data_IF_404608331145
#
_entry.id   IF_404608331145
#
_cell.length_a   1.000
_cell.length_b   1.000
_cell.length_c   1.000
_cell.angle_alpha   90.00
_cell.angle_beta   90.00
_cell.angle_gamma   90.00
#
_symmetry.space_group_name_H-M   'P 1'
#
loop_
_entity.id
_entity.type
_entity.pdbx_description
1 polymer ?
#
# COMPACT_ATOMS: atom_id res chain seq x y z
N UNK A 1 -0.81 -6.33 -28.19
CA UNK A 1 -1.70 -7.66 -27.33
C UNK A 1 -2.48 -7.37 -26.72
N UNK A 2 -3.53 -7.28 -26.42
CA UNK A 2 -4.51 -6.19 -25.26
C UNK A 2 -4.36 -7.31 -24.04
N UNK A 3 -4.19 -7.21 -22.36
CA UNK A 3 -3.91 -8.16 -21.68
C UNK A 3 -5.95 -8.46 -21.59
N UNK A 4 -6.10 -9.98 -21.47
CA UNK A 4 -7.23 -10.08 -21.05
C UNK A 4 -7.49 -10.17 -19.71
N UNK A 5 -9.09 -9.49 -19.62
CA UNK A 5 -9.52 -9.30 -17.90
C UNK A 5 -9.06 -10.61 -17.28
N UNK A 6 -9.06 -11.71 -17.32
CA UNK A 6 -8.97 -12.58 -16.77
C UNK A 6 -7.22 -12.41 -15.96
N UNK A 7 -6.30 -11.77 -16.75
CA UNK A 7 -4.85 -11.74 -16.66
C UNK A 7 -4.94 -10.34 -15.91
N UNK A 8 -5.55 -9.79 -15.34
CA UNK A 8 -5.30 -8.59 -14.51
C UNK A 8 -5.48 -9.30 -12.85
N UNK A 9 -4.45 -8.31 -12.07
CA UNK A 9 -4.70 -8.22 -10.70
C UNK A 9 -5.82 -7.79 -10.19
N UNK A 10 -6.66 -8.59 -9.40
CA UNK A 10 -8.08 -8.01 -8.27
C UNK A 10 -6.98 -7.10 -7.79
N UNK A 11 -8.16 -6.98 -7.34
CA UNK A 11 -7.57 -5.32 -5.77
C UNK A 11 -7.41 -6.52 -4.84
N UNK A 12 -8.25 -7.27 -4.80
CA UNK A 12 -8.09 -8.00 -3.36
C UNK A 12 -7.17 -9.37 -3.43
N UNK A 13 -6.24 -9.15 -4.30
CA UNK A 13 -5.32 -10.09 -3.81
C UNK A 13 -4.52 -9.39 -2.56
N UNK A 14 -4.12 -10.28 -1.96
CA UNK A 14 -2.89 -10.03 -0.54
C UNK A 14 -1.45 -11.05 -1.55
N UNK A 15 -0.56 -10.04 -1.87
CA UNK A 15 0.41 -10.43 -2.07
C UNK A 15 1.27 -11.21 -0.74
N UNK A 16 1.44 -12.23 -0.32
CA UNK A 16 2.19 -13.22 0.57
C UNK A 16 3.56 -13.05 1.20
N UNK A 17 3.97 -13.11 -0.48
CA UNK A 17 5.41 -13.14 -0.57
C UNK A 17 6.34 -11.98 -0.34
N UNK A 18 5.15 -10.69 -0.08
CA UNK A 18 5.85 -9.41 0.18
C UNK A 18 5.68 -8.87 1.73
N UNK A 19 5.31 -10.45 2.45
CA UNK A 19 5.16 -10.16 3.93
C UNK A 19 6.71 -10.28 4.53
N UNK A 20 8.00 -10.35 3.75
CA UNK A 20 8.80 -10.68 5.00
C UNK A 20 9.29 -9.67 4.86
N UNK A 21 9.17 -8.85 4.00
CA UNK A 21 9.54 -7.09 3.91
C UNK A 21 9.43 -6.44 5.06
N UNK A 22 8.13 -6.55 5.44
CA UNK A 22 7.41 -5.74 6.48
C UNK A 22 8.56 -6.10 7.74
N UNK A 23 9.50 -7.09 7.62
CA UNK A 23 9.88 -7.59 9.34
C UNK A 23 11.24 -6.70 9.49
N UNK A 24 12.01 -6.33 8.16
CA UNK A 24 13.12 -5.65 7.49
C UNK A 24 12.65 -4.36 8.11
N UNK A 25 13.69 -3.73 8.77
CA UNK A 25 13.41 -2.55 9.80
C UNK A 25 14.30 -1.27 8.60
N UNK A 26 15.07 -2.14 7.84
CA UNK A 26 15.78 -1.35 6.56
C UNK A 26 15.00 -1.32 4.87
N UNK A 27 13.96 -2.43 4.92
CA UNK A 27 13.34 -2.29 3.76
C UNK A 27 13.22 -1.11 2.68
N UNK A 28 12.82 -0.07 3.60
CA UNK A 28 12.74 1.21 2.53
C UNK A 28 13.69 2.16 2.66
N UNK A 29 14.46 1.73 3.22
CA UNK A 29 16.24 2.22 3.39
C UNK A 29 15.93 3.94 3.22
N UNK A 30 17.39 4.80 2.45
CA UNK A 30 16.93 6.31 2.46
C UNK A 30 15.64 6.79 1.86
N UNK A 31 14.93 6.01 1.36
CA UNK A 31 13.56 6.22 0.74
C UNK A 31 12.23 6.75 1.60
N UNK A 32 12.39 6.12 2.84
CA UNK A 32 11.13 6.41 4.04
C UNK A 32 11.22 8.07 3.90
N UNK A 33 11.17 8.62 2.67
CA UNK A 33 10.71 10.23 3.08
C UNK A 33 9.03 10.38 2.79
N UNK A 34 8.78 10.34 3.78
CA UNK A 34 7.02 10.74 4.30
C UNK A 34 7.57 12.28 4.01
N UNK A 35 6.56 12.60 2.38
CA UNK A 35 6.80 13.98 2.15
C UNK A 35 6.11 15.29 2.72
N UNK A 36 6.54 15.87 3.30
CA UNK A 36 6.07 16.60 4.34
C UNK A 36 4.76 17.13 3.70
N UNK A 37 4.15 17.34 2.49
CA UNK A 37 3.31 17.95 1.88
C UNK A 37 1.86 17.43 2.07
N UNK A 38 1.82 16.22 2.50
CA UNK A 38 1.14 15.29 3.05
C UNK A 38 1.24 15.14 4.68
N UNK A 39 0.14 15.77 5.60
CA UNK A 39 -0.08 15.50 7.12
C UNK A 39 -0.61 13.53 7.07
N UNK A 40 0.37 12.90 7.83
CA UNK A 40 0.01 11.56 8.16
C UNK A 40 -1.61 11.86 8.69
N UNK A 41 -1.89 12.30 9.30
CA UNK A 41 -3.70 12.77 9.81
C UNK A 41 -4.37 12.95 8.80
N UNK A 42 -4.33 13.30 7.46
CA UNK A 42 -4.97 12.89 6.35
C UNK A 42 -5.31 11.52 5.79
N UNK A 43 -3.75 10.71 5.77
CA UNK A 43 -3.98 9.24 5.74
C UNK A 43 -4.84 8.49 6.87
N UNK A 44 -4.82 8.80 7.52
CA UNK A 44 -5.50 8.24 9.18
C UNK A 44 -7.05 8.92 8.71
N UNK A 45 -7.21 10.14 8.11
CA UNK A 45 -8.87 10.13 8.25
C UNK A 45 -9.57 9.51 6.98
N UNK A 46 -8.72 9.02 6.04
CA UNK A 46 -8.94 8.49 4.96
C UNK A 46 -9.47 7.10 5.18
N UNK A 47 -8.27 6.40 6.22
CA UNK A 47 -8.77 4.95 6.23
C UNK A 47 -10.40 5.01 7.68
N UNK A 48 -10.26 5.86 8.22
CA UNK A 48 -11.54 6.05 9.25
C UNK A 48 -12.52 6.18 8.52
N UNK A 49 -12.96 6.78 7.73
CA UNK A 49 -13.87 6.78 6.30
C UNK A 49 -14.19 5.45 6.09
N UNK A 50 -13.41 4.95 5.60
CA UNK A 50 -13.30 3.41 4.78
C UNK A 50 -14.05 2.59 6.29
N UNK A 51 -13.75 2.56 6.92
CA UNK A 51 -14.22 1.73 8.01
C UNK A 51 -15.45 2.19 8.39
N UNK A 52 -15.50 2.83 8.37
CA UNK A 52 -17.58 3.45 9.22
C UNK A 52 -18.09 2.95 8.19
N UNK A 53 -17.89 2.21 7.15
CA UNK A 53 -18.49 2.47 6.10
C UNK A 53 -19.26 0.66 5.63
#
# INVERSE_FOLDING_TARGET
QAFKASERLKPTIIMEDAVEGFNDPDFWGDYNVIEPEQPIENAIKRIQRNLDK
#
